data_IF_621460055204
#
_entry.id   IF_621460055204
#
_cell.length_a   1.000
_cell.length_b   1.000
_cell.length_c   1.000
_cell.angle_alpha   90.00
_cell.angle_beta   90.00
_cell.angle_gamma   90.00
#
_symmetry.space_group_name_H-M   'P 1'
#
loop_
_entity.id
_entity.type
_entity.pdbx_description
1 polymer ?
#
# COMPACT_ATOMS: atom_id res chain seq x y z
N UNK A 1 -12.43 11.78 3.72
CA UNK A 1 -11.73 11.70 2.43
C UNK A 1 -11.03 10.86 2.82
N UNK A 2 -11.50 9.66 1.48
CA UNK A 2 -10.81 7.91 1.85
C UNK A 2 -9.93 8.12 0.32
N UNK A 3 -9.14 7.50 0.16
CA UNK A 3 -8.00 7.00 -0.97
C UNK A 3 -7.98 8.46 -1.79
N UNK A 4 -7.61 9.78 -1.16
CA UNK A 4 -7.59 11.29 -1.80
C UNK A 4 -8.77 11.59 -1.82
N UNK A 5 -9.99 11.21 -2.06
CA UNK A 5 -11.38 11.43 -2.95
C UNK A 5 -12.42 12.13 -1.68
N UNK A 6 -12.55 13.78 -2.01
CA UNK A 6 -13.30 14.09 -0.85
C UNK A 6 -14.87 13.69 -1.38
N UNK A 7 -15.94 13.30 -0.73
CA UNK A 7 -16.54 12.47 -1.36
C UNK A 7 -18.40 13.18 -0.06
N UNK A 8 -18.88 13.04 -0.42
CA UNK A 8 -20.36 13.15 1.25
C UNK A 8 -20.47 12.49 1.66
N UNK A 9 -20.47 10.95 1.36
CA UNK A 9 -20.39 9.64 2.50
C UNK A 9 -19.23 8.62 1.61
N UNK A 10 -17.54 8.71 1.67
CA UNK A 10 -16.88 7.64 1.26
C UNK A 10 -17.00 6.28 1.83
N UNK A 11 -17.61 6.58 3.60
CA UNK A 11 -17.85 5.28 3.85
C UNK A 11 -18.69 4.21 3.09
N UNK A 12 -20.10 5.03 2.92
CA UNK A 12 -21.08 4.07 2.47
C UNK A 12 -20.89 3.68 0.59
N UNK A 13 -20.49 4.62 -0.12
CA UNK A 13 -19.65 4.53 -1.87
C UNK A 13 -18.68 3.28 -1.36
N UNK A 14 -17.67 3.53 -0.83
CA UNK A 14 -16.42 2.15 -0.83
C UNK A 14 -17.14 0.88 -0.67
N UNK A 15 -18.12 0.81 0.32
CA UNK A 15 -18.30 -0.10 1.23
C UNK A 15 -19.73 -1.14 -0.23
N UNK A 16 -20.28 -0.25 -0.79
CA UNK A 16 -21.09 -0.80 -1.45
C UNK A 16 -20.42 -1.16 -3.31
N UNK A 17 -19.16 -0.43 -3.08
CA UNK A 17 -18.23 -1.03 -4.24
C UNK A 17 -18.01 -2.41 -3.80
N UNK A 18 -17.10 -2.45 -3.19
CA UNK A 18 -16.76 -3.90 -2.30
C UNK A 18 -18.00 -5.29 -2.49
N UNK A 19 -18.95 -4.67 -1.89
CA UNK A 19 -20.15 -5.71 -2.32
C UNK A 19 -19.94 -6.14 -3.71
N UNK A 20 -20.42 -5.52 -4.56
CA UNK A 20 -20.33 -5.02 -6.03
C UNK A 20 -19.06 -6.39 -6.61
N UNK A 21 -17.81 -5.98 -6.24
CA UNK A 21 -16.49 -6.77 -6.56
C UNK A 21 -16.12 -8.07 -5.99
N UNK A 22 -16.98 -8.31 -4.82
CA UNK A 22 -17.23 -9.56 -4.09
C UNK A 22 -18.10 -10.27 -5.11
N UNK A 23 -19.11 -9.84 -5.06
CA UNK A 23 -20.55 -10.79 -6.29
C UNK A 23 -19.55 -11.23 -7.34
N UNK A 24 -19.09 -9.99 -7.89
CA UNK A 24 -17.93 -10.40 -9.43
C UNK A 24 -16.90 -11.53 -8.96
N UNK A 25 -16.60 -11.70 -8.14
CA UNK A 25 -15.63 -12.82 -7.86
C UNK A 25 -14.50 -12.48 -8.04
N UNK A 26 -13.82 -11.06 -8.13
CA UNK A 26 -12.58 -11.01 -8.09
C UNK A 26 -11.36 -11.27 -7.82
N UNK A 27 -10.25 -11.87 -8.03
CA UNK A 27 -9.02 -12.44 -7.13
C UNK A 27 -8.58 -11.50 -6.12
N UNK A 28 -8.62 -10.60 -6.23
CA UNK A 28 -8.39 -9.57 -4.72
C UNK A 28 -8.92 -8.07 -5.01
N UNK A 29 -8.51 -7.60 -3.93
CA UNK A 29 -9.16 -5.64 -3.66
C UNK A 29 -7.75 -5.06 -3.22
N UNK A 30 -7.33 -3.91 -3.98
CA UNK A 30 -6.05 -3.07 -4.20
C UNK A 30 -6.40 -2.21 -3.69
N UNK A 31 -6.50 -1.63 -2.62
CA UNK A 31 -6.97 -0.55 -2.04
C UNK A 31 -5.42 0.74 -1.97
N UNK A 32 -5.50 1.76 -2.37
CA UNK A 32 -4.65 3.03 -2.59
C UNK A 32 -4.71 3.84 -1.59
N UNK A 33 -4.00 3.91 -0.48
CA UNK A 33 -4.31 4.88 0.63
C UNK A 33 -3.52 6.19 -0.06
N UNK A 34 -4.58 7.08 0.72
CA UNK A 34 -3.86 8.51 0.41
C UNK A 34 -2.29 8.62 0.86
N UNK A 35 -1.50 8.88 0.19
CA UNK A 35 -0.12 9.04 0.42
C UNK A 35 1.12 10.56 0.49
N UNK A 36 0.27 11.28 0.39
CA UNK A 36 0.69 12.52 0.40
C UNK A 36 1.28 13.04 2.21
N UNK A 37 1.44 14.28 2.32
CA UNK A 37 1.54 14.54 3.26
C UNK A 37 0.51 15.06 4.45
N UNK A 38 0.84 14.30 5.44
CA UNK A 38 -0.16 14.48 6.63
C UNK A 38 -1.80 13.63 6.12
N UNK A 39 -1.80 13.67 5.09
CA UNK A 39 -2.81 12.43 4.84
C UNK A 39 -3.52 11.65 6.27
N UNK A 40 -4.17 11.80 6.29
CA UNK A 40 -5.10 10.58 7.82
C UNK A 40 -5.63 9.32 6.97
N UNK A 41 -4.82 8.30 7.81
CA UNK A 41 -5.19 7.02 8.12
C UNK A 41 -6.47 7.00 7.78
N UNK A 42 -6.62 5.58 6.79
CA UNK A 42 -8.33 5.66 6.93
C UNK A 42 -8.78 5.07 8.39
N UNK A 43 -9.76 5.15 8.95
CA UNK A 43 -10.85 4.89 10.10
C UNK A 43 -10.85 3.45 9.81
N UNK A 44 -10.31 2.90 11.50
CA UNK A 44 -10.35 1.38 11.75
C UNK A 44 -11.53 0.70 10.99
N UNK A 45 -13.31 1.55 11.48
CA UNK A 45 -14.11 0.99 11.22
C UNK A 45 -14.57 0.37 9.59
N UNK A 46 -13.33 1.46 8.74
CA UNK A 46 -13.81 0.90 7.03
C UNK A 46 -12.54 -0.08 7.30
N UNK A 47 -12.03 -0.64 7.64
CA UNK A 47 -11.24 -1.73 7.33
C UNK A 47 -11.75 -3.11 7.62
N UNK A 48 -12.94 -2.88 9.02
CA UNK A 48 -13.63 -3.98 9.28
C UNK A 48 -14.57 -4.13 8.19
N UNK A 49 -15.07 -3.07 7.76
CA UNK A 49 -16.13 -2.98 6.72
C UNK A 49 -16.03 -3.67 5.74
N UNK A 50 -14.67 -3.56 5.45
CA UNK A 50 -13.90 -4.05 4.36
C UNK A 50 -13.69 -5.60 3.92
N UNK A 51 -13.37 -5.35 5.16
CA UNK A 51 -13.00 -7.33 5.53
C UNK A 51 -14.26 -8.10 5.56
N UNK A 52 -15.28 -7.87 6.76
CA UNK A 52 -16.66 -8.41 6.15
C UNK A 52 -17.34 -8.60 4.86
N UNK A 53 -17.33 -7.97 3.93
CA UNK A 53 -17.85 -7.54 2.88
C UNK A 53 -17.09 -8.59 1.45
N UNK A 54 -15.45 -8.45 1.79
CA UNK A 54 -14.77 -9.14 1.02
C UNK A 54 -14.21 -10.55 1.59
N UNK A 55 -14.06 -11.64 0.96
CA UNK A 55 -13.51 -12.59 1.35
C UNK A 55 -12.60 -13.42 0.66
N UNK A 56 -12.28 -12.46 -0.30
CA UNK A 56 -10.93 -12.60 -1.06
C UNK A 56 -9.68 -12.22 -0.43
N UNK A 57 -8.41 -11.97 -1.17
CA UNK A 57 -7.63 -11.18 -0.44
C UNK A 57 -7.60 -9.72 -0.68
N UNK A 58 -6.55 -9.17 0.72
CA UNK A 58 -6.69 -7.48 0.43
C UNK A 58 -5.81 -7.24 -0.09
N UNK A 59 -4.77 -6.45 -0.78
CA UNK A 59 -3.75 -5.26 -0.52
C UNK A 59 -4.12 -3.83 -0.31
N UNK A 60 -2.67 -3.76 0.67
CA UNK A 60 -3.17 -2.22 0.79
C UNK A 60 -1.98 -1.33 0.93
N UNK A 61 -1.64 -0.11 0.12
CA UNK A 61 -0.72 0.59 -0.57
C UNK A 61 -0.77 2.07 0.13
N UNK A 62 0.10 2.43 0.33
CA UNK A 62 0.16 3.95 0.70
C UNK A 62 1.16 4.46 1.74
N UNK A 63 1.92 5.02 1.90
CA UNK A 63 3.29 5.29 3.08
C UNK A 63 2.92 3.98 4.35
N UNK A 64 2.94 2.33 3.93
CA UNK A 64 3.32 1.46 4.49
C UNK A 64 4.62 1.01 4.84
N UNK A 65 4.98 1.02 6.15
CA UNK A 65 5.85 0.40 6.55
C UNK A 65 6.03 -1.00 6.96
N UNK A 66 7.12 -1.86 7.60
CA UNK A 66 6.90 -3.23 7.81
C UNK A 66 6.33 -3.14 9.21
N UNK A 67 6.32 -2.01 10.08
CA UNK A 67 5.52 -1.86 11.37
C UNK A 67 4.16 -1.79 11.09
N UNK A 68 3.13 -1.03 10.57
CA UNK A 68 2.14 -0.68 10.02
C UNK A 68 1.48 -1.55 9.45
N UNK A 69 2.39 -2.97 8.24
CA UNK A 69 2.29 -3.70 7.54
C UNK A 69 1.68 -5.06 8.84
N UNK A 70 2.77 -5.16 9.90
CA UNK A 70 2.86 -6.48 10.69
C UNK A 70 1.57 -5.84 11.51
N UNK A 71 1.10 -4.72 11.94
CA UNK A 71 -0.56 -4.01 12.86
C UNK A 71 -1.74 -3.98 12.30
N UNK A 72 -1.26 -3.81 10.74
CA UNK A 72 -2.36 -4.32 9.84
C UNK A 72 -3.33 -6.13 9.56
N UNK A 73 -2.00 -7.10 9.73
CA UNK A 73 -1.75 -8.37 9.84
C UNK A 73 -2.47 -8.67 10.84
N UNK A 74 -1.68 -8.46 11.90
CA UNK A 74 -2.31 -8.80 13.35
C UNK A 74 -3.54 -8.57 13.54
N UNK A 75 -4.67 -7.73 13.20
CA UNK A 75 -5.39 -7.50 13.09
C UNK A 75 -6.54 -8.05 12.13
N UNK A 76 -6.34 -8.66 11.32
CA UNK A 76 -6.47 -9.30 10.11
C UNK A 76 -7.60 -8.19 8.90
N UNK A 77 -6.76 -7.48 9.19
CA UNK A 77 -7.97 -5.92 7.94
C UNK A 77 -7.02 -5.94 6.96
N UNK A 78 -5.87 -6.82 6.30
CA UNK A 78 -5.30 -7.19 5.40
C UNK A 78 -4.55 -7.83 5.00
N UNK A 79 -3.99 -8.93 3.81
CA UNK A 79 -3.45 -10.07 3.38
C UNK A 79 -2.26 -9.47 3.24
N UNK A 80 -1.96 -8.45 2.68
CA UNK A 80 -0.82 -8.37 1.46
C UNK A 80 -0.83 -6.98 1.42
N UNK A 81 0.75 -6.17 1.70
CA UNK A 81 0.91 -4.36 1.44
C UNK A 81 2.10 -4.27 0.40
N UNK A 82 1.76 -3.57 -0.24
CA UNK A 82 2.67 -2.68 -1.51
C UNK A 82 3.59 -1.54 -0.74
N UNK A 83 4.68 -1.59 -1.24
CA UNK A 83 5.49 -0.42 -1.20
C UNK A 83 5.52 0.06 -2.12
N UNK A 84 5.60 0.90 -2.41
CA UNK A 84 5.89 1.88 -3.74
C UNK A 84 7.16 2.45 -4.26
N UNK A 85 7.19 3.93 -3.39
CA UNK A 85 8.69 4.75 -3.22
C UNK A 85 10.03 3.50 -2.78
N UNK A 86 9.60 2.93 -1.29
CA UNK A 86 10.92 2.09 -1.04
C UNK A 86 11.43 0.84 -2.53
N UNK A 87 10.22 0.56 -3.55
CA UNK A 87 10.47 -0.38 -3.77
C UNK A 87 11.58 0.14 -5.28
N UNK A 88 11.26 0.98 -5.66
CA UNK A 88 11.96 1.70 -6.80
C UNK A 88 13.58 2.15 -6.04
N UNK A 89 14.30 2.70 -5.01
CA UNK A 89 15.26 3.00 -4.99
C UNK A 89 15.88 1.40 -3.95
N UNK A 90 15.29 0.25 -3.84
CA UNK A 90 15.51 -1.19 -2.80
C UNK A 90 15.17 -1.70 -3.94
N UNK A 91 15.53 -2.52 -5.21
CA UNK A 91 15.32 -3.47 -5.60
C UNK A 91 15.75 -4.87 -5.30
N UNK A 92 16.44 -4.87 -4.20
CA UNK A 92 16.43 -5.84 -2.89
C UNK A 92 15.47 -5.78 -1.86
N UNK A 93 14.19 -5.08 -1.74
CA UNK A 93 13.30 -4.32 -0.40
C UNK A 93 13.10 -5.78 -0.20
N UNK A 94 12.70 -6.75 -0.39
CA UNK A 94 12.29 -7.98 0.41
C UNK A 94 13.27 -8.71 1.70
N UNK A 95 14.55 -8.32 1.11
CA UNK A 95 15.51 -9.24 1.56
C UNK A 95 16.13 -8.15 2.74
N UNK A 96 16.08 -6.69 2.50
CA UNK A 96 16.00 -5.84 3.12
C UNK A 96 15.60 -6.16 4.45
N UNK A 97 14.21 -5.66 4.43
CA UNK A 97 13.41 -6.26 5.23
C UNK A 97 13.02 -7.40 6.13
N UNK A 98 13.68 -8.30 5.25
CA UNK A 98 14.13 -9.86 6.07
C UNK A 98 14.95 -9.85 7.63
N UNK A 99 15.98 -9.19 6.76
CA UNK A 99 17.32 -8.62 7.29
C UNK A 99 17.08 -7.40 8.23
N UNK A 100 16.50 -6.37 8.62
CA UNK A 100 15.97 -5.35 8.69
C UNK A 100 17.33 -4.67 8.02
N UNK A 101 18.07 -4.25 6.87
CA UNK A 101 18.65 -3.87 6.37
C UNK A 101 18.49 -2.45 5.95
N UNK A 102 19.28 -1.46 6.32
CA UNK A 102 18.91 -0.08 5.75
C UNK A 102 18.55 0.22 4.39
N UNK A 103 17.58 0.82 3.79
CA UNK A 103 17.00 1.13 3.03
C UNK A 103 17.92 2.32 2.25
N UNK A 104 17.75 2.19 0.75
CA UNK A 104 18.45 3.66 -0.55
C UNK A 104 17.17 4.59 0.03
N UNK A 105 17.18 5.64 0.09
CA UNK A 105 16.42 6.85 0.06
C UNK A 105 16.16 6.89 -2.09
N UNK A 106 14.47 6.97 -1.93
CA UNK A 106 14.70 7.53 -3.26
C UNK A 106 14.79 8.97 -3.59
N UNK A 107 15.24 9.05 -5.20
CA UNK A 107 15.47 10.51 -5.74
C UNK A 107 14.32 10.71 -6.28
N UNK A 108 13.10 12.13 -5.98
CA UNK A 108 12.52 12.02 -6.19
C UNK A 108 12.46 13.03 -7.43
N UNK A 109 13.66 13.46 -8.07
CA UNK A 109 13.84 14.40 -9.32
C UNK A 109 13.93 13.27 -10.31
N UNK A 110 14.68 12.15 -10.07
CA UNK A 110 14.55 10.76 -11.18
C UNK A 110 13.30 9.68 -11.37
N UNK A 111 12.16 9.53 -10.88
CA UNK A 111 11.26 8.99 -11.18
C UNK A 111 10.00 9.31 -11.48
N UNK A 112 10.55 10.54 -12.91
CA UNK A 112 9.56 10.09 -14.16
C UNK A 112 10.56 10.87 -15.42
N UNK A 113 10.28 10.16 -16.54
CA UNK A 113 11.25 10.46 -18.11
C UNK A 113 12.92 9.88 -17.37
N UNK A 114 13.94 10.65 -17.89
CA UNK A 114 15.34 10.23 -17.80
C UNK A 114 15.86 9.27 -18.73
N UNK A 115 16.29 8.12 -17.82
CA UNK A 115 17.74 7.51 -18.34
C UNK A 115 17.49 6.22 -17.52
N UNK A 116 18.81 5.50 -17.34
CA UNK A 116 19.26 4.69 -16.14
C UNK A 116 19.26 4.78 -14.84
N UNK A 117 19.64 6.39 -14.45
CA UNK A 117 19.81 7.10 -13.50
C UNK A 117 18.67 7.32 -12.47
N UNK A 118 18.82 6.64 -11.70
CA UNK A 118 17.58 6.55 -10.67
C UNK A 118 16.28 5.82 -11.08
N UNK A 119 16.61 4.61 -11.63
CA UNK A 119 15.71 3.82 -12.39
C UNK A 119 16.41 2.05 -12.46
N UNK A 120 17.75 2.10 -12.72
CA UNK A 120 18.21 0.97 -12.93
C UNK A 120 19.30 0.70 -11.65
N UNK A 121 19.86 1.65 -11.41
CA UNK A 121 21.40 1.83 -10.87
C UNK A 121 21.61 2.13 -9.66
N UNK A 122 20.02 1.31 -9.17
CA UNK A 122 20.00 1.59 -7.30
C UNK A 122 21.27 0.43 -6.90
N UNK A 123 21.70 0.57 -5.73
CA UNK A 123 22.95 -0.36 -5.43
C UNK A 123 21.84 -1.35 -4.60
N UNK A 124 22.38 -2.65 -5.12
CA UNK A 124 21.86 -4.35 -3.52
C UNK A 124 22.46 -3.43 -2.41
N UNK A 125 21.83 -4.12 -1.53
CA UNK A 125 22.98 -4.05 -0.18
C UNK A 125 23.59 -5.08 -0.67
N UNK A 126 25.29 -4.50 0.30
CA UNK A 126 26.33 -5.05 0.17
C UNK A 126 26.20 -5.71 1.33
N UNK A 127 26.21 -7.17 1.75
CA UNK A 127 26.40 -8.05 2.75
C UNK A 127 27.46 -8.09 3.73
#
# INVERSE_FOLDING_TARGET
>A
MYLGLVESDPHHTYIEAVKVLEKAGIAYLSIAEADWDNAPDLPEPFYQAVRAEFSGRIIYAGKYTVEKSLNMLSKGYGDLFAFGRPFIANPDLPERIAHHWSLNEVDPATMYGGTEIGYSDYPYYQK
#
